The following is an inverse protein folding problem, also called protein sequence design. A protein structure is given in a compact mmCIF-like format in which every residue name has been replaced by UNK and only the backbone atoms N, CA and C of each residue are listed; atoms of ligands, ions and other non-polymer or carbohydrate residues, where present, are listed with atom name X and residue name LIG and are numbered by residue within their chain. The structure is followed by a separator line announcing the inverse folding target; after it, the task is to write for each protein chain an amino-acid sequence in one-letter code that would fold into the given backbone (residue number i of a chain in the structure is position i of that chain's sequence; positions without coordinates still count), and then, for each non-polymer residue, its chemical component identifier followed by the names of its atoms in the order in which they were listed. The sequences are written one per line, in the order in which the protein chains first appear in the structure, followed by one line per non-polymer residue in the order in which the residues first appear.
data_IF_250201916201
#
_entry.id   IF_250201916201
#
_cell.length_a   1.000
_cell.length_b   1.000
_cell.length_c   1.000
_cell.angle_alpha   90.00
_cell.angle_beta   90.00
_cell.angle_gamma   90.00
#
_symmetry.space_group_name_H-M   'P 1'
#
loop_
_entity.id
_entity.type
_entity.pdbx_description
1 polymer ?
#
# COMPACT_ATOMS: atom_id res chain seq x y z
N UNK A 1 32.36 -24.29 -2.84
CA UNK A 1 31.68 -25.05 -1.59
C UNK A 1 31.91 -23.52 -0.42
N UNK A 2 33.02 -22.50 -0.62
CA UNK A 2 32.93 -21.07 -0.12
C UNK A 2 31.55 -20.28 -0.70
N UNK A 3 31.68 -20.21 -2.10
CA UNK A 3 30.67 -18.91 -2.28
C UNK A 3 29.10 -19.87 -2.22
N UNK A 4 28.82 -21.25 -1.93
CA UNK A 4 27.76 -21.39 -1.73
C UNK A 4 27.04 -20.82 -0.14
N UNK A 5 28.19 -21.05 0.57
CA UNK A 5 27.58 -21.12 1.70
C UNK A 5 27.62 -19.46 2.02
N UNK A 6 28.21 -18.57 1.30
CA UNK A 6 27.80 -16.90 1.43
C UNK A 6 26.73 -16.89 1.03
N UNK A 7 26.26 -17.61 -0.44
CA UNK A 7 24.98 -17.40 -0.84
C UNK A 7 23.56 -17.75 0.36
N UNK A 8 23.67 -18.75 0.50
CA UNK A 8 22.53 -19.46 1.55
C UNK A 8 22.99 -18.24 2.66
N UNK A 9 23.72 -17.76 3.67
CA UNK A 9 23.82 -17.03 4.25
C UNK A 9 22.93 -15.36 4.10
N UNK A 10 23.33 -14.74 2.80
CA UNK A 10 22.28 -13.74 2.24
C UNK A 10 21.15 -14.20 2.62
N UNK A 11 20.47 -15.69 1.31
CA UNK A 11 19.22 -15.72 1.35
C UNK A 11 18.53 -15.89 3.09
N UNK A 12 19.31 -16.37 3.99
CA UNK A 12 18.56 -16.69 5.63
C UNK A 12 18.39 -14.97 5.84
N UNK A 13 19.49 -14.38 5.40
CA UNK A 13 19.30 -12.33 5.84
C UNK A 13 18.44 -11.48 5.30
N UNK A 14 18.20 -12.06 3.63
CA UNK A 14 17.41 -11.43 3.23
C UNK A 14 16.15 -12.10 3.63
N UNK A 15 15.50 -13.25 4.02
CA UNK A 15 14.43 -13.91 4.06
C UNK A 15 13.77 -13.11 5.78
N UNK A 16 14.79 -13.02 6.55
CA UNK A 16 15.02 -12.30 8.30
C UNK A 16 14.29 -10.98 8.03
N UNK A 17 14.58 -10.21 6.91
CA UNK A 17 14.41 -9.01 6.34
C UNK A 17 13.27 -8.75 5.85
N UNK A 18 13.10 -9.69 5.21
CA UNK A 18 11.51 -9.61 4.23
C UNK A 18 10.22 -10.13 5.69
N UNK A 19 10.52 -11.07 6.27
CA UNK A 19 10.01 -11.38 7.60
C UNK A 19 9.55 -10.14 8.26
N UNK A 20 10.65 -9.21 8.86
CA UNK A 20 10.04 -8.04 9.10
C UNK A 20 9.63 -6.76 8.66
N UNK A 21 9.67 -6.29 7.36
CA UNK A 21 9.00 -5.74 6.26
C UNK A 21 7.41 -6.08 6.26
N UNK A 22 6.72 -7.57 6.33
CA UNK A 22 6.15 -8.04 6.53
C UNK A 22 5.07 -8.02 7.55
N UNK A 23 5.83 -8.03 8.92
CA UNK A 23 5.10 -7.75 9.76
C UNK A 23 4.81 -6.22 9.74
N UNK A 24 5.48 -5.16 9.57
CA UNK A 24 5.69 -3.92 9.39
C UNK A 24 4.25 -3.41 8.80
N UNK A 25 4.20 -4.44 7.41
CA UNK A 25 3.05 -4.03 6.70
C UNK A 25 1.39 -4.61 7.08
N UNK A 26 1.82 -5.82 8.06
CA UNK A 26 0.47 -6.45 8.09
C UNK A 26 0.21 -5.42 9.80
N UNK A 27 0.89 -4.80 10.42
CA UNK A 27 0.75 -4.14 11.28
C UNK A 27 0.67 -2.38 10.94
N UNK A 28 1.14 -2.22 9.99
CA UNK A 28 0.52 -0.67 8.95
C UNK A 28 -0.94 -1.18 8.22
N UNK A 29 -1.14 -2.00 7.78
CA UNK A 29 -2.32 -2.47 7.14
C UNK A 29 -3.61 -2.94 7.49
N UNK A 30 -3.73 -1.95 8.47
CA UNK A 30 -4.89 -1.40 9.60
C UNK A 30 -5.73 -0.47 8.78
N UNK A 31 -5.07 0.08 7.59
CA UNK A 31 -6.45 0.59 6.88
C UNK A 31 -6.65 -0.35 5.81
N UNK A 32 -8.12 -0.58 6.37
CA UNK A 32 -9.32 -1.86 5.30
C UNK A 32 -8.60 -2.21 4.26
N UNK A 33 -7.87 -2.94 3.84
CA UNK A 33 -7.35 -3.29 2.41
C UNK A 33 -8.84 -3.95 2.01
N UNK A 34 -9.36 -2.62 1.15
CA UNK A 34 -10.34 -3.09 0.01
C UNK A 34 -9.53 -3.52 -0.33
N UNK A 35 -10.26 -4.83 -1.33
CA UNK A 35 -9.72 -5.77 -2.24
C UNK A 35 -9.19 -4.69 -3.44
N UNK A 36 -8.01 -5.02 -4.16
CA UNK A 36 -7.80 -4.53 -5.58
C UNK A 36 -9.22 -3.84 -6.25
N UNK A 37 -9.95 -5.15 -6.65
CA UNK A 37 -11.35 -5.03 -7.48
C UNK A 37 -11.88 -4.00 -6.60
N UNK A 38 -11.89 -3.78 -5.16
CA UNK A 38 -12.90 -2.55 -4.26
C UNK A 38 -12.46 -0.87 -4.60
N UNK A 39 -11.25 -1.13 -4.50
CA UNK A 39 -10.40 0.18 -5.33
C UNK A 39 -10.70 0.82 -6.67
N UNK A 40 -10.53 -0.35 -7.47
CA UNK A 40 -10.96 -0.02 -9.13
C UNK A 40 -12.44 0.35 -9.10
N UNK A 41 -13.05 -0.56 -8.58
CA UNK A 41 -14.64 0.29 -8.39
C UNK A 41 -14.69 1.20 -7.31
N UNK A 42 -14.36 3.00 -7.51
CA UNK A 42 -14.58 4.10 -7.15
C UNK A 42 -16.19 4.11 -7.23
N UNK A 43 -16.54 4.04 -5.90
CA UNK A 43 -18.03 4.28 -6.07
C UNK A 43 -18.02 5.41 -5.93
N UNK A 44 -19.32 6.21 -7.10
CA UNK A 44 -19.15 7.99 -6.73
C UNK A 44 -19.43 8.09 -5.95
N UNK A 45 -19.14 9.86 -5.40
CA UNK A 45 -19.67 10.20 -4.67
C UNK A 45 -21.26 11.16 -4.56
N UNK A 46 -21.95 10.98 -4.12
CA UNK A 46 -23.29 11.44 -4.68
C UNK A 46 -23.37 12.55 -4.10
N UNK A 47 -22.43 13.75 -3.11
CA UNK A 47 -22.45 15.08 -3.02
C UNK A 47 -23.20 14.86 -1.17
N UNK A 48 -23.27 13.92 -0.66
CA UNK A 48 -23.84 13.57 0.95
C UNK A 48 -22.61 14.95 1.74
N UNK A 49 -23.86 15.51 2.59
CA UNK A 49 -23.00 16.31 3.71
C UNK A 49 -22.81 15.70 4.87
N UNK A 50 -22.41 14.50 4.81
CA UNK A 50 -21.86 13.95 5.89
C UNK A 50 -20.37 13.50 5.94
N UNK A 51 -19.97 14.27 6.71
CA UNK A 51 -18.20 14.30 6.55
C UNK A 51 -18.04 12.81 6.64
N UNK A 52 -18.23 11.74 7.70
CA UNK A 52 -17.71 10.73 7.78
C UNK A 52 -18.12 10.33 6.14
N UNK A 53 -19.14 10.56 5.30
CA UNK A 53 -19.25 9.73 3.35
C UNK A 53 -18.00 10.58 2.94
N UNK A 54 -17.96 12.14 3.22
CA UNK A 54 -16.88 12.45 2.42
C UNK A 54 -15.24 12.14 2.83
N UNK A 55 -15.20 11.65 3.95
CA UNK A 55 -13.79 11.16 4.47
C UNK A 55 -13.50 10.00 3.49
N UNK A 56 -14.54 9.37 3.82
CA UNK A 56 -14.53 7.66 3.50
C UNK A 56 -14.48 7.80 1.76
N UNK A 57 -14.77 8.80 0.91
CA UNK A 57 -14.32 9.64 -0.61
C UNK A 57 -13.04 9.45 -0.73
N UNK A 58 -12.35 11.01 0.19
CA UNK A 58 -11.24 10.84 -0.20
C UNK A 58 -9.88 9.97 0.30
N UNK A 59 -10.06 9.10 1.13
CA UNK A 59 -9.50 7.49 1.15
C UNK A 59 -9.33 7.21 0.39
N UNK A 60 -10.63 6.75 0.09
CA UNK A 60 -10.43 5.85 -1.39
C UNK A 60 -10.16 6.41 -2.94
N UNK A 61 -10.01 7.08 -2.69
CA UNK A 61 -9.73 8.49 -4.07
C UNK A 61 -7.89 8.24 -4.01
N UNK A 62 -7.01 8.60 -2.94
CA UNK A 62 -5.78 8.59 -2.69
C UNK A 62 -5.46 6.94 -2.86
N UNK A 63 -6.04 6.19 -2.11
CA UNK A 63 -5.53 4.76 -2.12
C UNK A 63 -5.44 4.26 -3.71
N UNK A 64 -6.79 4.79 -4.78
CA UNK A 64 -6.59 4.72 -6.03
C UNK A 64 -5.59 5.35 -6.83
N UNK A 65 -4.98 6.63 -6.85
CA UNK A 65 -4.29 6.72 -7.27
C UNK A 65 -2.63 6.45 -6.85
N UNK A 66 -2.68 6.10 -5.56
CA UNK A 66 -1.61 5.34 -5.04
C UNK A 66 -1.09 3.59 -5.74
N UNK A 67 -2.61 3.18 -6.12
CA UNK A 67 -2.96 1.78 -6.58
C UNK A 67 -2.45 2.34 -8.27
N UNK A 68 -2.57 2.81 -8.67
CA UNK A 68 -2.25 3.37 -10.46
C UNK A 68 -1.22 4.04 -10.43
N UNK A 69 -0.39 4.09 -9.13
CA UNK A 69 1.14 4.47 -9.74
C UNK A 69 0.98 6.70 -9.97
N UNK A 70 0.30 6.76 -9.76
CA UNK A 70 -0.28 8.58 -10.29
C UNK A 70 0.10 9.27 -8.93
N UNK A 71 1.90 9.01 -9.01
CA UNK A 71 2.06 10.60 -7.73
C UNK A 71 2.06 11.85 -8.36
N UNK A 72 1.73 12.54 -7.06
CA UNK A 72 1.95 14.27 -7.24
C UNK A 72 3.35 14.61 -8.30
N UNK A 73 2.68 15.52 -8.99
CA UNK A 73 3.98 15.80 -9.93
C UNK A 73 4.32 17.52 -9.44
N UNK A 74 3.66 17.62 -8.16
CA UNK A 74 4.01 18.92 -7.45
C UNK A 74 5.37 19.33 -7.02
N UNK A 75 6.29 19.19 -7.73
CA UNK A 75 7.54 19.28 -7.74
C UNK A 75 8.30 19.83 -9.26
N UNK A 76 7.15 21.32 -9.62
CA UNK A 76 7.79 21.85 -10.72
C UNK A 76 6.98 22.99 -10.53
N UNK A 77 7.54 24.25 -10.01
CA UNK A 77 7.57 25.57 -9.83
C UNK A 77 9.17 25.94 -9.18
#
# INVERSE_FOLDING_TARGET
MALTMALSTRIEELEGELALCRVVMEKGVSSAALSYEDVLKLKEFVGTRSACDVDNFLWRMENYFCAKGIVDDAIKV
#
